data_IF_890487806010
#
_entry.id   IF_890487806010
#
_cell.length_a   1.000
_cell.length_b   1.000
_cell.length_c   1.000
_cell.angle_alpha   90.00
_cell.angle_beta   90.00
_cell.angle_gamma   90.00
#
_symmetry.space_group_name_H-M   'P 1'
#
loop_
_entity.id
_entity.type
_entity.pdbx_description
1 polymer ?
#
# COMPACT_ATOMS: atom_id res chain seq x y z
N UNK A 1 -42.06 26.09 2.80
CA UNK A 1 -41.52 25.83 1.83
C UNK A 1 -39.91 25.06 2.11
N UNK A 2 -40.16 24.25 2.34
CA UNK A 2 -38.82 22.84 2.94
C UNK A 2 -38.51 22.49 0.94
N UNK A 3 -37.17 22.93 1.37
CA UNK A 3 -36.34 22.43 0.00
C UNK A 3 -36.10 21.23 0.37
N UNK A 4 -36.58 20.20 -0.80
CA UNK A 4 -35.79 19.22 -0.78
C UNK A 4 -34.41 18.55 -0.81
N UNK A 5 -33.88 18.14 -0.37
CA UNK A 5 -33.04 17.79 -1.13
C UNK A 5 -32.80 16.92 -1.62
N UNK A 6 -31.70 17.18 -3.22
CA UNK A 6 -31.71 15.91 -4.33
C UNK A 6 -31.63 14.33 -4.13
N UNK A 7 -32.07 13.76 -4.10
CA UNK A 7 -32.08 12.29 -4.69
C UNK A 7 -30.46 11.29 -4.48
N UNK A 8 -30.46 10.94 -3.44
CA UNK A 8 -29.31 9.78 -3.31
C UNK A 8 -29.48 8.46 -4.22
N UNK A 9 -28.73 8.98 -5.31
CA UNK A 9 -28.59 7.89 -6.46
C UNK A 9 -27.70 7.99 -7.03
N UNK A 10 -26.64 7.02 -6.33
CA UNK A 10 -25.66 5.58 -7.42
C UNK A 10 -24.34 6.34 -8.26
N UNK A 11 -23.11 5.97 -7.12
CA UNK A 11 -22.11 5.70 -7.78
C UNK A 11 -21.90 4.56 -6.51
N UNK A 12 -21.54 3.34 -7.27
CA UNK A 12 -20.74 2.09 -6.06
C UNK A 12 -20.48 1.45 -8.37
N UNK A 13 -19.80 2.17 -8.35
CA UNK A 13 -18.76 1.24 -9.72
C UNK A 13 -17.36 0.91 -8.71
N UNK A 14 -17.33 -0.59 -9.30
CA UNK A 14 -16.01 -1.02 -8.38
C UNK A 14 -14.64 -0.16 -8.58
N UNK A 15 -13.91 -0.16 -7.51
CA UNK A 15 -12.82 0.56 -7.23
C UNK A 15 -11.64 -0.11 -8.74
N UNK A 16 -11.60 -0.70 -9.66
CA UNK A 16 -11.47 -1.49 -10.03
C UNK A 16 -12.45 -2.30 -11.64
N UNK A 17 -11.39 -2.85 -12.17
CA UNK A 17 -11.77 -3.72 -13.06
C UNK A 17 -12.77 -4.61 -12.89
N UNK A 18 -14.09 -4.44 -13.31
CA UNK A 18 -15.36 -5.00 -12.86
C UNK A 18 -15.53 -6.66 -13.07
N UNK A 19 -15.29 -6.72 -11.61
CA UNK A 19 -15.30 -8.66 -11.90
C UNK A 19 -14.03 -9.31 -11.69
N UNK A 20 -12.85 -8.26 -11.64
CA UNK A 20 -11.60 -9.06 -11.11
C UNK A 20 -11.24 -8.89 -9.36
N UNK A 21 -11.11 -9.82 -8.95
CA UNK A 21 -10.32 -9.38 -7.46
C UNK A 21 -8.32 -10.27 -7.28
N UNK A 22 -8.59 -9.74 -6.04
CA UNK A 22 -6.93 -10.35 -5.90
C UNK A 22 -7.13 -11.69 -5.68
N UNK A 23 -6.06 -12.58 -5.23
CA UNK A 23 -6.13 -14.08 -4.97
C UNK A 23 -6.18 -14.26 -3.48
N UNK A 24 -5.83 -13.18 -2.37
CA UNK A 24 -6.29 -13.12 -1.66
C UNK A 24 -6.50 -11.91 -1.15
N UNK A 25 -7.07 -11.44 0.52
CA UNK A 25 -6.96 -10.39 0.90
C UNK A 25 -7.35 -10.88 2.58
N UNK A 26 -7.03 -9.71 3.70
CA UNK A 26 -6.54 -10.05 4.86
C UNK A 26 -6.97 -8.22 5.76
N UNK A 27 -7.33 -8.30 6.64
CA UNK A 27 -7.56 -7.13 7.53
C UNK A 27 -6.93 -7.58 8.90
N UNK A 28 -5.33 -7.15 9.23
CA UNK A 28 -4.53 -7.14 9.97
C UNK A 28 -4.48 -6.40 10.57
N UNK A 29 -4.49 -6.03 12.04
CA UNK A 29 -4.75 -4.54 12.65
C UNK A 29 -5.40 -3.22 12.11
N UNK A 30 -6.38 -3.77 11.58
CA UNK A 30 -7.00 -2.19 11.12
C UNK A 30 -6.37 -1.89 9.27
N UNK A 31 -5.12 -2.50 9.07
CA UNK A 31 -4.59 -2.65 7.93
C UNK A 31 -5.03 -3.43 6.76
N UNK A 32 -5.80 -2.98 5.53
CA UNK A 32 -6.14 -4.13 4.38
C UNK A 32 -4.79 -4.60 3.82
N UNK A 33 -4.46 -5.80 3.67
CA UNK A 33 -3.60 -6.58 2.67
C UNK A 33 -4.28 -7.54 1.49
N UNK A 34 -3.70 -6.87 0.55
CA UNK A 34 -4.32 -7.77 -0.66
C UNK A 34 -3.16 -8.39 -0.99
N UNK A 35 -3.40 -9.62 -1.88
CA UNK A 35 -1.74 -10.03 -2.76
C UNK A 35 -2.80 -10.85 -3.83
N UNK A 36 -2.13 -10.87 -4.95
CA UNK A 36 -1.67 -11.68 -6.10
C UNK A 36 -0.83 -12.16 -7.09
N UNK A 37 -0.84 -13.37 -7.67
CA UNK A 37 0.44 -13.35 -8.81
C UNK A 37 0.47 -12.98 -9.78
N UNK A 38 1.86 -12.19 -10.17
CA UNK A 38 2.08 -11.52 -11.30
C UNK A 38 1.39 -11.76 -12.44
N UNK A 39 1.45 -12.92 -12.74
CA UNK A 39 0.15 -13.43 -13.43
C UNK A 39 -1.39 -12.39 -13.59
N UNK A 40 -1.83 -12.44 -12.83
CA UNK A 40 -2.90 -11.64 -12.25
C UNK A 40 -3.12 -9.86 -12.91
N UNK A 41 -1.86 -9.37 -13.89
CA UNK A 41 -1.90 -8.54 -14.04
C UNK A 41 -2.38 -7.93 -15.30
N UNK A 42 -2.51 -9.33 -16.06
CA UNK A 42 -2.94 -9.54 -17.28
C UNK A 42 -4.12 -9.23 -17.83
N UNK A 43 -5.34 -9.42 -17.15
CA UNK A 43 -6.94 -8.79 -17.20
C UNK A 43 -6.89 -7.21 -17.03
N UNK A 44 -6.08 -7.15 -16.15
CA UNK A 44 -5.88 -5.45 -15.90
C UNK A 44 -4.93 -4.49 -16.04
N UNK A 45 -3.80 -5.17 -16.91
CA UNK A 45 -2.69 -4.32 -17.95
C UNK A 45 -3.02 -2.92 -18.11
N UNK A 46 -4.20 -2.94 -19.38
CA UNK A 46 -4.60 -1.94 -19.88
C UNK A 46 -5.07 -0.69 -18.78
N UNK A 47 -5.76 -1.36 -17.93
CA UNK A 47 -6.63 -0.24 -17.27
C UNK A 47 -5.38 0.53 -16.43
N UNK A 48 -4.58 -0.03 -15.46
CA UNK A 48 -3.48 0.03 -14.53
C UNK A 48 -2.25 0.45 -15.35
N UNK A 49 -2.20 0.39 -16.54
CA UNK A 49 -0.94 1.38 -17.30
C UNK A 49 -1.75 2.71 -17.64
N UNK A 50 -2.73 2.78 -17.62
CA UNK A 50 -3.57 3.88 -18.32
C UNK A 50 -3.51 4.78 -16.84
N UNK A 51 -3.33 4.47 -15.78
CA UNK A 51 -3.83 5.49 -14.72
C UNK A 51 -2.27 5.85 -14.23
N UNK A 52 -0.96 5.55 -15.10
CA UNK A 52 0.04 5.77 -14.17
C UNK A 52 0.29 7.15 -15.30
N UNK A 53 1.47 8.05 -14.18
CA UNK A 53 1.86 9.09 -14.15
C UNK A 53 2.93 8.84 -15.18
N UNK A 54 3.30 10.57 -15.77
CA UNK A 54 4.28 10.12 -16.50
C UNK A 54 5.83 9.48 -16.00
N UNK A 55 5.88 9.49 -14.42
CA UNK A 55 7.11 9.26 -13.97
C UNK A 55 7.13 7.87 -13.37
N UNK A 56 5.91 7.57 -13.70
CA UNK A 56 5.34 5.64 -13.58
C UNK A 56 5.96 4.76 -14.77
N UNK A 57 5.27 5.54 -15.51
CA UNK A 57 5.88 4.98 -16.84
C UNK A 57 7.32 4.91 -17.33
N UNK A 58 8.03 6.24 -17.05
CA UNK A 58 9.63 6.22 -16.73
C UNK A 58 10.58 5.24 -16.09
N UNK A 59 9.41 4.90 -15.09
CA UNK A 59 10.09 3.92 -14.50
C UNK A 59 9.77 2.74 -14.94
N UNK A 60 8.71 2.09 -15.68
CA UNK A 60 8.72 0.93 -16.22
C UNK A 60 9.70 0.62 -17.59
N UNK A 61 9.47 1.50 -18.12
CA UNK A 61 10.40 1.34 -19.62
C UNK A 61 12.04 1.17 -18.78
N UNK A 62 12.51 1.76 -17.68
CA UNK A 62 13.56 1.41 -16.94
C UNK A 62 14.15 -0.09 -16.48
N UNK A 63 13.07 -0.79 -16.73
CA UNK A 63 13.26 -2.20 -15.94
C UNK A 63 12.99 -3.32 -16.48
N UNK A 64 13.06 -4.63 -16.62
CA UNK A 64 12.75 -5.96 -16.80
C UNK A 64 11.63 -6.02 -16.98
N UNK A 65 10.98 -6.33 -17.89
CA UNK A 65 9.23 -6.73 -18.07
C UNK A 65 8.62 -7.72 -16.85
N UNK A 66 9.45 -8.52 -16.53
CA UNK A 66 9.10 -9.55 -14.99
C UNK A 66 8.99 -8.14 -14.00
N UNK A 67 9.81 -7.28 -13.68
CA UNK A 67 10.30 -6.81 -13.05
C UNK A 67 8.59 -5.03 -13.18
N UNK A 68 8.95 -5.05 -14.63
CA UNK A 68 7.84 -3.60 -14.48
C UNK A 68 6.38 -4.37 -14.57
N UNK A 69 6.13 -5.55 -14.98
CA UNK A 69 4.59 -6.22 -14.42
C UNK A 69 4.35 -6.18 -13.16
N UNK A 70 5.11 -6.75 -11.93
CA UNK A 70 5.20 -6.56 -10.65
C UNK A 70 5.14 -5.28 -10.31
N UNK A 71 5.83 -4.17 -11.04
CA UNK A 71 5.62 -2.51 -10.72
C UNK A 71 4.11 -2.36 -11.13
N UNK A 72 3.73 -3.06 -12.22
CA UNK A 72 2.51 -1.97 -12.85
C UNK A 72 1.42 -2.88 -12.06
N UNK A 73 1.15 -4.45 -11.66
CA UNK A 73 0.36 -5.03 -11.00
C UNK A 73 0.23 -4.23 -9.02
N UNK A 74 1.67 -3.97 -8.44
CA UNK A 74 1.70 -3.25 -7.19
C UNK A 74 0.84 -2.28 -7.56
N UNK A 75 1.37 -1.40 -8.22
CA UNK A 75 0.34 0.19 -8.41
C UNK A 75 -0.90 0.20 -8.55
N UNK A 76 -1.39 -0.95 -9.38
CA UNK A 76 -2.99 -1.07 -9.65
C UNK A 76 -3.29 -1.21 -8.20
N UNK A 77 -2.96 -2.71 -7.33
CA UNK A 77 -3.52 -2.75 -6.43
C UNK A 77 -3.34 -1.60 -5.22
N UNK A 78 -2.45 -1.10 -5.00
CA UNK A 78 -2.47 0.12 -4.43
C UNK A 78 -3.46 0.86 -4.80
N UNK A 79 -3.75 1.44 -5.54
CA UNK A 79 -4.72 2.17 -6.46
C UNK A 79 -6.34 1.95 -6.09
N UNK A 80 -6.46 0.90 -6.29
CA UNK A 80 -7.55 0.18 -5.71
C UNK A 80 -8.01 -0.17 -4.42
N UNK A 81 -6.63 -0.37 -3.63
CA UNK A 81 -7.32 -0.14 -2.02
C UNK A 81 -7.01 1.21 -1.74
N UNK A 82 -6.83 2.44 -2.08
CA UNK A 82 -6.46 3.60 -1.60
C UNK A 82 -8.27 4.31 -2.24
N UNK A 83 -8.79 3.91 -3.50
CA UNK A 83 -9.91 4.23 -3.59
C UNK A 83 -10.95 3.69 -2.94
N UNK A 84 -10.71 2.55 -2.43
CA UNK A 84 -11.47 1.69 -1.66
C UNK A 84 -11.82 2.66 -0.16
N UNK A 85 -10.63 3.01 0.31
CA UNK A 85 -10.52 3.88 1.69
C UNK A 85 -10.61 5.04 1.59
N UNK A 86 -11.26 5.66 0.48
CA UNK A 86 -11.14 7.09 -0.51
C UNK A 86 -12.80 7.45 -0.97
N UNK A 87 -13.38 6.09 -0.84
CA UNK A 87 -14.41 6.27 -1.88
C UNK A 87 -14.81 6.93 -3.21
N UNK A 88 -13.70 6.89 -3.97
CA UNK A 88 -13.58 7.42 -4.94
C UNK A 88 -13.06 6.61 -6.11
N UNK A 89 -13.19 6.50 -7.76
CA UNK A 89 -12.61 5.96 -8.42
C UNK A 89 -11.12 5.92 -8.77
N UNK A 90 -10.58 4.61 -8.77
CA UNK A 90 -8.84 4.66 -8.77
C UNK A 90 -8.06 5.03 -9.62
N UNK A 91 -8.91 5.46 -10.92
CA UNK A 91 -8.53 6.44 -12.01
C UNK A 91 -8.26 7.67 -11.31
N UNK A 92 -8.49 8.00 -10.13
CA UNK A 92 -8.47 9.26 -9.51
C UNK A 92 -7.44 9.34 -8.51
N UNK A 93 -6.70 8.61 -8.11
CA UNK A 93 -6.04 8.41 -7.41
C UNK A 93 -4.78 7.98 -7.67
N UNK A 94 -3.68 9.10 -7.49
CA UNK A 94 -2.37 9.55 -7.85
C UNK A 94 -1.49 9.14 -6.75
N UNK A 95 -0.15 8.16 -7.09
CA UNK A 95 0.38 7.93 -6.35
C UNK A 95 1.62 8.84 -6.71
N UNK A 96 2.79 9.15 -5.65
CA UNK A 96 3.77 9.01 -6.16
C UNK A 96 5.16 8.58 -4.73
N UNK A 97 5.98 8.21 -5.56
CA UNK A 97 7.20 7.62 -5.25
C UNK A 97 8.49 7.83 -5.20
N UNK A 98 9.06 9.19 -4.72
CA UNK A 98 9.95 10.14 -4.96
C UNK A 98 11.06 9.43 -3.93
N UNK A 99 12.41 8.88 -4.36
CA UNK A 99 13.56 8.24 -3.52
C UNK A 99 14.03 10.14 -2.69
N UNK A 100 14.03 9.85 -1.79
CA UNK A 100 14.98 10.82 -1.11
C UNK A 100 16.30 11.38 -1.69
N UNK A 101 16.97 10.16 -1.41
CA UNK A 101 18.59 9.91 -1.66
C UNK A 101 18.84 10.45 -3.04
N UNK A 102 17.62 10.05 -4.46
CA UNK A 102 18.05 9.95 -5.29
C UNK A 102 17.22 11.00 -7.09
N UNK A 103 15.89 10.76 -5.90
CA UNK A 103 15.00 11.95 -6.86
C UNK A 103 14.07 11.16 -7.62
N UNK A 104 14.77 9.67 -7.62
CA UNK A 104 14.24 8.65 -9.00
C UNK A 104 12.75 8.05 -7.90
N UNK A 105 11.72 7.53 -9.27
CA UNK A 105 10.81 6.83 -8.99
C UNK A 105 10.86 5.50 -8.21
N UNK A 106 11.04 5.38 -6.65
CA UNK A 106 11.49 4.37 -6.00
C UNK A 106 11.44 4.39 -4.62
N UNK A 107 11.24 5.66 -3.91
CA UNK A 107 10.84 5.93 -2.36
C UNK A 107 9.48 5.04 -2.15
N UNK A 108 9.37 5.37 -1.16
CA UNK A 108 7.93 5.43 -0.39
C UNK A 108 6.87 5.64 -1.09
N UNK A 109 5.58 5.22 -1.83
CA UNK A 109 4.03 5.13 -2.42
C UNK A 109 3.57 6.22 -0.70
N UNK A 110 3.14 7.13 -1.96
CA UNK A 110 2.03 8.14 -1.24
C UNK A 110 1.10 8.26 -1.65
N UNK A 111 -0.34 8.34 -1.44
CA UNK A 111 -1.41 8.66 -2.24
C UNK A 111 -1.21 10.02 -2.01
N UNK A 112 -1.35 10.95 -3.38
CA UNK A 112 -1.78 12.27 -3.45
C UNK A 112 -3.02 12.17 -4.21
N UNK A 113 -4.15 12.82 -3.16
CA UNK A 113 -5.94 13.39 -4.21
C UNK A 113 -5.34 14.16 -4.65
N UNK A 114 -6.07 14.29 -6.23
CA UNK A 114 -6.40 16.27 -6.30
C UNK A 114 -7.76 15.83 -5.59
N UNK A 115 -7.73 17.61 -5.35
CA UNK A 115 -8.85 18.11 -4.60
C UNK A 115 -10.14 18.34 -5.71
N UNK A 116 -9.82 18.22 -7.02
CA UNK A 116 -11.22 18.09 -8.02
C UNK A 116 -11.61 16.62 -8.09
N UNK A 117 -12.95 16.31 -7.57
CA UNK A 117 -14.02 15.29 -7.75
C UNK A 117 -14.08 14.66 -6.42
N UNK A 118 -13.20 14.65 -5.10
CA UNK A 118 -13.73 14.25 -3.76
C UNK A 118 -15.00 14.85 -3.52
N UNK A 119 -16.21 14.00 -3.00
CA UNK A 119 -16.74 14.50 -1.70
C UNK A 119 -16.37 14.74 -0.53
N UNK A 120 -14.70 14.63 -0.58
CA UNK A 120 -14.00 14.68 0.71
C UNK A 120 -13.82 16.27 0.89
N UNK A 121 -14.02 16.34 2.18
CA UNK A 121 -13.86 17.85 2.61
C UNK A 121 -12.63 17.82 3.06
N UNK A 122 -11.87 19.13 2.72
CA UNK A 122 -10.60 19.61 2.73
C UNK A 122 -9.52 19.44 4.43
N UNK A 123 -10.07 18.32 4.90
CA UNK A 123 -9.56 18.14 6.54
C UNK A 123 -9.75 16.31 6.28
N UNK A 124 -9.35 15.59 5.98
CA UNK A 124 -8.98 14.38 5.21
C UNK A 124 -7.90 14.11 5.18
N UNK A 125 -7.02 13.64 5.82
CA UNK A 125 -5.73 13.11 5.33
C UNK A 125 -5.54 11.71 4.96
N UNK A 126 -4.64 11.47 3.63
CA UNK A 126 -4.54 10.54 2.54
C UNK A 126 -3.91 9.52 3.24
N UNK A 127 -4.63 7.90 2.75
CA UNK A 127 -4.26 7.03 2.97
C UNK A 127 -3.12 6.46 2.97
N UNK A 128 -2.10 5.93 4.08
CA UNK A 128 -1.21 4.92 4.12
C UNK A 128 -1.07 3.81 3.12
N UNK A 129 -0.33 3.51 2.85
CA UNK A 129 0.20 2.33 1.64
C UNK A 129 1.56 2.28 1.61
N UNK A 130 1.69 0.55 1.67
CA UNK A 130 2.88 -0.32 1.05
C UNK A 130 2.66 -1.06 0.30
N UNK A 131 3.94 -1.14 -0.69
CA UNK A 131 4.07 -2.47 -2.04
C UNK A 131 4.81 -3.55 -1.56
N UNK A 132 5.10 -5.08 -1.80
CA UNK A 132 6.24 -5.87 -2.60
C UNK A 132 6.33 -6.37 -3.29
N UNK A 133 6.24 -6.97 -3.90
CA UNK A 133 6.97 -7.65 -4.96
C UNK A 133 7.89 -8.58 -4.78
N UNK A 134 7.87 -10.30 -4.59
CA UNK A 134 8.72 -11.05 -4.72
C UNK A 134 8.41 -12.45 -5.61
N UNK A 135 9.58 -13.05 -6.37
CA UNK A 135 9.11 -14.45 -6.54
C UNK A 135 8.06 -14.78 -7.32
N UNK A 136 7.25 -13.35 -8.03
CA UNK A 136 5.68 -13.35 -8.87
C UNK A 136 4.97 -13.37 -7.98
N UNK A 137 4.84 -12.56 -7.21
CA UNK A 137 3.91 -12.71 -5.75
C UNK A 137 4.36 -10.96 -5.32
N UNK A 138 2.66 -10.40 -5.77
CA UNK A 138 2.48 -8.93 -5.36
C UNK A 138 2.04 -8.93 -4.42
N UNK A 139 2.54 -7.58 -3.14
CA UNK A 139 1.37 -7.75 -1.70
C UNK A 139 1.37 -6.25 -2.11
N UNK A 140 0.18 -5.46 -1.57
CA UNK A 140 -0.47 -4.48 -1.63
C UNK A 140 -0.69 -4.28 0.11
N UNK A 141 -0.66 -3.22 0.71
CA UNK A 141 -0.91 -2.74 2.39
C UNK A 141 -1.87 -1.76 2.40
N UNK A 142 -2.68 -1.36 2.58
CA UNK A 142 -3.36 0.30 2.85
C UNK A 142 -3.91 0.23 4.46
N UNK A 143 -3.54 1.38 5.09
CA UNK A 143 -4.57 1.67 6.31
C UNK A 143 -4.79 3.21 6.06
N UNK A 144 -6.17 3.09 6.24
CA UNK A 144 -7.49 4.21 5.87
C UNK A 144 -6.77 5.04 6.99
N UNK A 145 -7.48 6.65 6.71
CA UNK A 145 -6.73 6.80 7.50
C UNK A 145 -7.87 7.58 8.64
N UNK A 146 -7.65 7.67 9.56
CA UNK A 146 -9.40 7.84 10.82
C UNK A 146 -10.08 8.99 10.30
N UNK A 147 -11.48 8.36 10.35
CA UNK A 147 -12.53 9.02 9.60
C UNK A 147 -12.73 10.13 11.06
N UNK A 148 -12.07 11.64 10.92
CA UNK A 148 -12.69 12.59 11.36
C UNK A 148 -12.27 13.94 11.26
N UNK A 149 -12.80 15.24 11.25
CA UNK A 149 -12.36 16.72 10.79
C UNK A 149 -11.27 16.87 11.55
N UNK A 150 -10.01 17.09 10.89
CA UNK A 150 -8.86 17.58 11.47
C UNK A 150 -9.37 19.15 12.29
N UNK A 151 -10.51 19.04 13.17
CA UNK A 151 -10.67 20.16 13.45
C UNK A 151 -9.55 20.67 14.33
N UNK A 152 -8.58 21.64 14.33
CA UNK A 152 -7.35 21.75 15.12
C UNK A 152 -6.93 22.16 16.67
N UNK A 153 -8.11 21.08 17.26
CA UNK A 153 -7.67 21.43 18.77
C UNK A 153 -8.47 19.90 19.24
N UNK A 154 -8.82 18.76 18.17
CA UNK A 154 -9.29 17.61 18.60
C UNK A 154 -8.17 16.46 17.73
N UNK A 155 -6.78 16.35 18.74
CA UNK A 155 -5.54 15.16 18.98
C UNK A 155 -6.00 13.96 19.03
N UNK A 156 -7.80 13.41 18.44
CA UNK A 156 -7.64 11.85 18.15
C UNK A 156 -6.58 11.69 17.41
N UNK A 157 -5.49 11.63 17.68
CA UNK A 157 -4.18 11.54 17.18
C UNK A 157 -3.92 10.20 17.43
N UNK A 158 -4.46 8.84 17.28
CA UNK A 158 -4.88 7.93 17.07
C UNK A 158 -4.10 7.20 15.75
N UNK A 159 -3.87 8.63 14.85
CA UNK A 159 -2.84 8.28 14.03
C UNK A 159 -2.53 7.91 13.02
N UNK A 160 -1.87 8.16 11.44
CA UNK A 160 -1.35 7.26 10.33
C UNK A 160 -0.33 6.39 11.11
N UNK A 161 -1.04 4.86 11.20
CA UNK A 161 0.32 3.91 11.30
C UNK A 161 1.18 3.63 10.55
N UNK A 162 2.51 4.48 10.31
CA UNK A 162 3.34 3.82 9.57
C UNK A 162 3.02 2.10 9.04
N UNK A 163 3.33 2.19 8.14
CA UNK A 163 2.95 0.41 7.42
C UNK A 163 4.07 0.55 6.78
N UNK A 164 4.23 -0.74 6.22
CA UNK A 164 5.34 -1.53 5.58
C UNK A 164 5.24 -2.76 5.61
N UNK A 165 5.19 -3.12 4.10
CA UNK A 165 4.74 -4.96 3.71
C UNK A 165 6.00 -5.37 3.20
N UNK A 166 6.48 -6.57 3.50
CA UNK A 166 7.21 -7.34 2.95
C UNK A 166 6.82 -8.94 2.43
N UNK A 167 7.91 -9.30 1.67
CA UNK A 167 7.16 -10.90 0.83
C UNK A 167 8.50 -11.01 0.70
N UNK A 168 8.66 -12.69 0.61
CA UNK A 168 10.00 -13.54 -0.36
C UNK A 168 9.33 -14.83 -0.30
N UNK A 169 9.65 -15.33 -1.21
CA UNK A 169 9.52 -16.79 -2.03
C UNK A 169 9.99 -18.04 -0.71
N UNK A 170 8.75 -18.52 0.07
CA UNK A 170 9.23 -19.86 0.51
C UNK A 170 9.27 -20.89 -0.37
N UNK A 171 10.72 -21.49 -0.19
CA UNK A 171 10.81 -22.81 -1.23
C UNK A 171 9.91 -23.70 -0.50
N UNK A 172 8.90 -25.12 -1.08
CA UNK A 172 8.36 -26.13 -0.94
C UNK A 172 8.83 -26.87 -0.11
N UNK A 173 10.28 -27.07 0.33
CA UNK A 173 11.21 -27.65 0.98
C UNK A 173 11.75 -27.21 1.98
N UNK A 174 11.63 -25.70 2.10
CA UNK A 174 12.19 -24.83 2.88
C UNK A 174 12.19 -25.42 4.75
N UNK A 175 13.34 -25.80 5.64
CA UNK A 175 13.74 -26.12 6.74
C UNK A 175 13.02 -25.06 7.55
N UNK A 176 12.36 -25.52 8.44
CA UNK A 176 12.03 -24.54 9.65
C UNK A 176 13.15 -23.11 10.10
N UNK A 177 14.14 -23.60 9.60
CA UNK A 177 15.04 -22.52 10.03
C UNK A 177 15.22 -21.73 8.76
N UNK A 178 15.27 -21.97 7.68
CA UNK A 178 15.48 -20.90 6.75
C UNK A 178 13.77 -20.18 6.18
N UNK A 179 12.94 -20.91 7.25
CA UNK A 179 11.39 -20.26 6.61
C UNK A 179 11.74 -18.79 8.27
N UNK A 180 12.20 -19.29 9.62
CA UNK A 180 12.44 -18.53 10.42
C UNK A 180 13.40 -17.16 10.08
N UNK A 181 14.59 -17.35 9.44
CA UNK A 181 15.39 -16.30 8.96
C UNK A 181 14.51 -15.63 7.69
N UNK A 182 14.25 -15.85 6.78
CA UNK A 182 13.44 -15.09 5.90
C UNK A 182 12.53 -14.43 6.65
N UNK A 183 11.53 -15.19 7.48
CA UNK A 183 10.86 -14.26 8.67
C UNK A 183 11.14 -12.80 9.17
N UNK A 184 12.65 -12.90 9.93
CA UNK A 184 13.26 -12.07 10.25
C UNK A 184 13.67 -10.98 9.28
N UNK A 185 13.91 -11.53 7.81
CA UNK A 185 14.06 -10.74 6.96
C UNK A 185 12.80 -10.06 6.96
N UNK A 186 12.03 -10.58 6.25
CA UNK A 186 10.58 -9.65 5.83
C UNK A 186 10.65 -8.90 6.88
N UNK A 187 10.29 -9.48 7.91
CA UNK A 187 10.00 -8.32 9.37
C UNK A 187 11.17 -6.89 9.09
N UNK A 188 12.39 -7.10 9.05
CA UNK A 188 13.06 -6.27 9.06
C UNK A 188 13.45 -4.81 7.99
N UNK A 189 12.30 -5.81 6.52
CA UNK A 189 12.31 -4.87 5.57
C UNK A 189 10.88 -4.49 5.48
N UNK A 190 9.61 -4.77 6.18
CA UNK A 190 8.57 -4.29 6.42
C UNK A 190 8.73 -3.39 7.23
N UNK A 191 9.57 -3.28 8.69
CA UNK A 191 10.34 -1.97 9.32
C UNK A 191 10.54 -0.79 8.37
N UNK A 192 12.12 -1.48 7.82
CA UNK A 192 12.32 -0.25 6.94
C UNK A 192 11.58 0.22 5.80
N UNK A 193 10.29 -0.25 5.45
CA UNK A 193 9.48 0.17 4.22
C UNK A 193 8.81 1.25 5.41
N UNK A 194 8.12 1.19 6.32
CA UNK A 194 7.29 1.74 7.26
C UNK A 194 8.22 2.61 7.49
N UNK A 195 9.21 2.50 8.22
CA UNK A 195 9.72 4.19 8.30
C UNK A 195 10.59 4.94 6.89
N UNK A 196 10.22 4.07 5.71
CA UNK A 196 10.53 5.49 4.34
C UNK A 196 12.26 5.28 4.43
N UNK A 197 13.08 4.48 5.37
CA UNK A 197 14.30 4.74 5.66
C UNK A 197 15.03 3.79 4.19
N UNK A 198 14.31 2.86 3.70
CA UNK A 198 14.86 1.64 2.85
C UNK A 198 16.02 1.06 3.56
N UNK A 199 16.58 -0.45 3.02
CA UNK A 199 17.28 -1.22 3.56
C UNK A 199 18.85 -0.80 3.93
N UNK A 200 19.32 0.44 3.80
CA UNK A 200 20.97 0.97 3.68
C UNK A 200 20.88 1.55 5.35
N UNK A 201 20.03 1.45 6.45
CA UNK A 201 19.89 2.16 7.72
C UNK A 201 19.87 0.91 8.07
N UNK A 202 20.93 0.51 9.05
CA UNK A 202 20.76 -0.81 9.97
C UNK A 202 19.70 -0.24 11.46
N UNK A 203 18.47 -1.05 11.10
CA UNK A 203 17.73 -1.00 12.02
C UNK A 203 18.16 -1.44 13.33
N UNK A 204 18.63 -0.80 14.57
CA UNK A 204 19.04 -1.68 15.86
C UNK A 204 17.55 -1.72 16.51
N UNK A 205 17.48 -2.85 17.66
CA UNK A 205 16.61 -3.22 18.25
C UNK A 205 15.49 -1.87 18.91
N UNK A 206 15.71 -0.86 18.72
CA UNK A 206 15.35 -0.05 19.28
C UNK A 206 14.00 0.73 18.25
N UNK A 207 14.42 0.61 17.33
CA UNK A 207 13.12 0.76 15.80
C UNK A 207 12.67 0.03 15.12
N UNK A 208 13.27 -1.42 15.86
CA UNK A 208 12.07 -2.85 15.56
C UNK A 208 11.18 -2.26 16.49
N UNK A 209 11.55 -2.18 17.85
CA UNK A 209 10.42 -2.35 19.08
C UNK A 209 9.18 -1.26 18.92
N UNK A 210 9.11 -0.24 18.03
CA UNK A 210 8.57 0.35 17.52
C UNK A 210 7.05 0.31 16.97
N UNK A 211 7.43 -1.07 16.20
CA UNK A 211 6.28 -1.82 15.40
C UNK A 211 5.87 -2.66 15.88
N UNK A 212 4.65 -3.17 15.38
CA UNK A 212 3.74 -4.32 15.84
C UNK A 212 4.10 -4.93 14.14
N UNK A 213 4.56 -6.56 14.35
CA UNK A 213 4.97 -7.43 13.15
C UNK A 213 4.06 -8.21 13.27
N UNK A 214 3.48 -8.44 12.04
CA UNK A 214 2.06 -9.43 11.73
C UNK A 214 2.54 -9.84 10.60
N UNK A 215 2.23 -11.62 10.50
CA UNK A 215 2.07 -12.16 9.31
C UNK A 215 0.91 -12.37 8.50
N UNK A 216 1.49 -12.12 7.64
CA UNK A 216 0.13 -12.06 6.41
C UNK A 216 -0.05 -13.70 5.75
N UNK A 217 -0.86 -14.31 5.58
CA UNK A 217 -1.13 -15.64 5.18
C UNK A 217 -1.12 -15.57 3.72
N UNK A 218 -0.09 -15.68 3.30
CA UNK A 218 0.02 -15.92 1.36
C UNK A 218 0.61 -16.88 1.03
N UNK A 219 0.22 -17.72 0.42
CA UNK A 219 0.72 -19.16 0.44
C UNK A 219 1.74 -19.35 -0.49
N UNK A 220 3.25 -19.50 -0.18
CA UNK A 220 4.18 -20.12 -0.74
C UNK A 220 5.03 -18.77 -0.47
N UNK A 221 4.76 -18.02 0.45
CA UNK A 221 5.88 -17.11 0.66
C UNK A 221 5.73 -16.66 2.44
N UNK A 222 6.95 -15.83 2.69
CA UNK A 222 7.32 -15.26 3.75
C UNK A 222 6.44 -14.10 3.21
N UNK A 223 5.40 -13.73 4.34
CA UNK A 223 4.87 -11.73 3.90
C UNK A 223 5.19 -11.54 6.03
N UNK A 224 5.16 -10.53 5.75
CA UNK A 224 5.28 -9.61 7.07
C UNK A 224 4.59 -7.80 6.79
N UNK A 225 4.05 -7.77 7.88
CA UNK A 225 3.57 -6.71 8.06
C UNK A 225 3.96 -5.67 9.21
N UNK A 226 4.60 -4.44 8.83
CA UNK A 226 4.87 -4.04 10.24
C UNK A 226 3.72 -2.99 10.05
N UNK A 227 3.34 -2.24 11.29
CA UNK A 227 2.42 -1.61 11.67
C UNK A 227 3.11 -0.40 12.85
N UNK A 228 3.10 0.75 13.05
CA UNK A 228 3.77 1.30 14.19
C UNK A 228 2.31 1.20 15.22
N UNK A 229 3.73 0.86 16.50
CA UNK A 229 2.77 0.96 17.64
C UNK A 229 2.30 2.09 18.44
N UNK A 230 1.55 1.85 19.20
CA UNK A 230 0.72 3.23 19.98
C UNK A 230 2.30 3.89 20.57
N UNK A 231 2.35 5.16 20.34
CA UNK A 231 3.26 5.60 20.60
C UNK A 231 4.96 6.09 19.54
N UNK A 232 4.62 5.32 18.45
CA UNK A 232 5.78 5.42 17.22
C UNK A 232 5.14 7.05 16.53
N UNK A 233 5.99 8.01 16.80
CA UNK A 233 6.29 9.42 16.11
C UNK A 233 6.96 8.78 14.72
N UNK A 234 6.78 9.01 13.41
CA UNK A 234 7.47 8.90 12.26
C UNK A 234 8.73 10.16 11.95
N UNK A 235 9.95 10.30 12.08
CA UNK A 235 10.73 11.31 12.12
C UNK A 235 10.18 12.26 10.73
N UNK A 236 9.75 13.43 11.22
CA UNK A 236 9.16 14.67 9.98
C UNK A 236 10.43 14.69 9.52
#
# INVERSE_FOLDING_TARGET
MEGQLPDRAGVTESAGVAGWAPTGRAVIAGVTVVWAPTAAVDPVRSSAYSWLTASERARLEGISDVAADETLLGRYLVRVLAAEAMECAADAVVITATCPACGREHGRPQVVVPLAGLRAHPTFPAPEVSVAHAGGLVVAACSPTARGPVDGNTTDSSRPRAIGVDTEPAPPDATRHEVATLRAWTQREAVAKAEGTGIVVEHGPGVVARYVLHDVPTPGAVTSLAVAGAGSTSPA
#
